data_IF_808496569312
#
_entry.id   IF_808496569312
#
_cell.length_a   1.000
_cell.length_b   1.000
_cell.length_c   1.000
_cell.angle_alpha   90.00
_cell.angle_beta   90.00
_cell.angle_gamma   90.00
#
_symmetry.space_group_name_H-M   'P 1'
#
loop_
_entity.id
_entity.type
_entity.pdbx_description
1 polymer ?
#
# COMPACT_ATOMS: atom_id res chain seq x y z
N UNK A 1 7.46 -9.02 6.86
CA UNK A 1 7.67 -8.02 5.45
C UNK A 1 8.93 -6.75 6.75
N UNK A 2 9.41 -6.34 5.88
CA UNK A 2 9.96 -5.01 6.27
C UNK A 2 9.55 -4.04 5.34
N UNK A 3 9.37 -2.82 5.67
CA UNK A 3 8.80 -2.13 4.54
C UNK A 3 8.56 -0.62 5.34
N UNK A 4 8.57 0.23 4.21
CA UNK A 4 9.21 2.19 4.97
C UNK A 4 7.67 2.46 5.86
N UNK A 5 7.76 2.97 6.64
CA UNK A 5 6.42 3.66 7.63
C UNK A 5 6.25 4.58 6.48
N UNK A 6 5.66 4.66 5.56
CA UNK A 6 5.18 5.96 4.58
C UNK A 6 3.54 5.65 4.12
N UNK A 7 2.54 7.04 3.44
CA UNK A 7 2.02 6.35 2.78
C UNK A 7 0.87 5.35 3.68
N UNK A 8 0.63 4.25 2.18
CA UNK A 8 -0.32 3.23 2.85
C UNK A 8 -0.04 2.06 3.99
N UNK A 9 1.42 1.95 3.60
CA UNK A 9 2.12 0.97 4.34
C UNK A 9 1.89 0.89 5.61
N UNK A 10 1.79 1.49 6.83
CA UNK A 10 1.35 1.23 7.91
C UNK A 10 0.07 0.88 8.15
N UNK A 11 -0.88 1.10 7.59
CA UNK A 11 -1.81 0.22 6.94
C UNK A 11 -2.37 -1.25 6.48
N UNK A 12 -1.44 -1.52 5.51
CA UNK A 12 -1.25 -3.03 5.45
C UNK A 12 -0.52 -3.38 6.12
N UNK A 13 0.64 -3.42 6.60
CA UNK A 13 1.52 -4.02 6.87
C UNK A 13 1.33 -3.92 8.65
N UNK A 14 0.70 -3.17 8.86
CA UNK A 14 0.17 -3.08 10.67
C UNK A 14 1.11 -3.36 11.36
N UNK A 15 0.96 -4.80 12.49
CA UNK A 15 2.12 -5.00 13.67
C UNK A 15 2.14 -6.41 12.57
N UNK A 16 2.17 -6.70 11.94
CA UNK A 16 2.57 -8.31 10.84
C UNK A 16 3.78 -8.11 10.08
N UNK A 17 4.71 -7.08 10.47
CA UNK A 17 6.10 -6.22 9.93
C UNK A 17 6.60 -5.58 10.58
N UNK A 18 7.68 -5.45 10.12
CA UNK A 18 8.69 -4.20 10.73
C UNK A 18 8.36 -2.94 9.66
N UNK A 19 7.86 -1.48 10.23
CA UNK A 19 8.01 -0.62 9.80
C UNK A 19 9.51 0.41 10.42
N UNK A 20 9.77 0.69 9.40
CA UNK A 20 10.76 1.67 8.96
C UNK A 20 10.81 2.71 8.76
N UNK A 21 11.34 3.94 9.56
CA UNK A 21 11.45 5.14 9.04
C UNK A 21 12.40 5.47 7.67
N UNK A 22 12.00 6.01 6.21
CA UNK A 22 12.91 6.05 5.20
C UNK A 22 13.03 7.72 4.70
N UNK A 23 12.90 8.42 5.96
CA UNK A 23 12.71 9.85 5.71
C UNK A 23 14.61 10.41 5.18
N UNK A 24 14.63 10.78 4.15
CA UNK A 24 15.75 11.37 3.63
C UNK A 24 16.62 12.07 4.79
N UNK A 25 17.66 11.87 5.25
CA UNK A 25 18.96 12.14 5.84
C UNK A 25 19.28 13.70 5.19
N UNK A 26 19.30 15.12 5.76
CA UNK A 26 19.91 15.93 5.71
C UNK A 26 22.04 15.90 5.80
N UNK A 27 22.40 16.21 4.24
CA UNK A 27 23.86 16.09 4.28
C UNK A 27 24.49 17.67 3.81
N UNK A 28 25.40 18.34 4.07
CA UNK A 28 25.34 19.50 3.96
C UNK A 28 26.89 19.28 2.69
N UNK A 29 26.55 20.22 2.05
CA UNK A 29 27.98 20.39 0.71
C UNK A 29 28.80 21.54 1.31
N UNK A 30 29.91 21.40 1.23
CA UNK A 30 30.78 22.78 1.71
C UNK A 30 30.39 23.79 1.15
N UNK A 31 29.57 23.97 -0.41
CA UNK A 31 29.18 25.11 -0.92
C UNK A 31 27.99 25.78 -0.08
N UNK A 32 27.22 25.12 0.99
CA UNK A 32 26.01 25.40 1.82
C UNK A 32 25.09 25.05 1.39
N UNK A 33 24.82 23.91 0.44
CA UNK A 33 23.73 23.62 -0.37
C UNK A 33 23.62 22.37 0.49
N UNK A 34 21.92 22.03 1.03
CA UNK A 34 21.80 20.64 1.97
C UNK A 34 21.01 19.75 0.78
N UNK A 35 21.26 18.64 0.93
CA UNK A 35 21.06 17.78 0.12
C UNK A 35 20.29 16.29 1.17
N UNK A 36 19.51 15.91 0.33
CA UNK A 36 19.13 14.24 0.83
C UNK A 36 19.39 13.66 0.44
N UNK A 37 19.48 12.34 1.78
CA UNK A 37 20.42 10.79 0.76
C UNK A 37 19.22 10.44 1.60
N UNK A 38 19.01 9.01 1.10
CA UNK A 38 18.08 7.84 1.22
C UNK A 38 18.97 7.57 2.71
N UNK A 39 18.57 7.10 3.82
CA UNK A 39 18.62 6.71 5.05
C UNK A 39 18.53 5.14 4.80
N UNK A 40 19.68 4.15 4.54
CA UNK A 40 19.46 2.84 4.39
C UNK A 40 19.66 1.99 6.44
N UNK A 41 19.97 3.13 7.72
CA UNK A 41 20.29 2.17 8.58
C UNK A 41 19.45 1.75 9.09
N UNK A 42 18.19 2.44 9.28
CA UNK A 42 16.69 1.67 10.14
C UNK A 42 16.67 -0.03 9.04
N UNK A 43 16.75 -0.15 8.05
CA UNK A 43 16.08 -1.02 7.09
C UNK A 43 17.39 -2.19 7.05
N UNK A 44 18.94 -1.61 7.57
CA UNK A 44 19.71 -2.90 7.81
C UNK A 44 19.91 -3.46 8.99
N UNK A 45 19.57 -2.52 10.39
CA UNK A 45 18.99 -2.71 11.51
C UNK A 45 18.00 -4.00 11.82
N UNK A 46 16.65 -3.13 10.93
CA UNK A 46 15.62 -4.42 10.51
C UNK A 46 15.79 -5.81 9.90
N UNK A 47 16.45 -5.99 8.91
CA UNK A 47 17.12 -6.72 8.35
C UNK A 47 18.14 -8.35 9.91
N UNK A 48 18.76 -7.19 10.33
CA UNK A 48 19.78 -8.09 11.33
C UNK A 48 18.86 -8.68 12.39
N UNK A 49 17.71 -8.05 12.28
CA UNK A 49 16.88 -8.53 13.99
C UNK A 49 16.39 -9.81 13.41
N UNK A 50 15.86 -9.36 11.92
CA UNK A 50 14.85 -10.72 11.22
C UNK A 50 15.98 -11.63 10.92
N UNK A 51 16.83 -11.52 10.65
CA UNK A 51 18.25 -12.76 10.41
C UNK A 51 18.75 -13.44 11.43
N UNK A 52 18.85 -12.26 12.98
CA UNK A 52 19.11 -13.22 13.94
C UNK A 52 18.43 -13.56 14.83
N UNK A 53 17.16 -13.47 14.97
CA UNK A 53 15.76 -13.85 15.77
C UNK A 53 14.85 -14.46 14.84
N UNK A 54 14.88 -16.01 15.32
CA UNK A 54 14.50 -17.14 14.72
C UNK A 54 12.69 -17.01 15.72
N UNK A 55 12.92 -16.48 16.69
CA UNK A 55 11.36 -16.11 17.25
C UNK A 55 10.67 -15.11 16.86
N UNK A 56 11.37 -14.13 16.59
CA UNK A 56 10.23 -13.21 15.82
C UNK A 56 10.05 -12.89 14.63
N UNK A 57 11.11 -13.84 13.68
CA UNK A 57 10.90 -14.59 12.39
C UNK A 57 9.81 -14.76 12.21
N UNK A 58 9.71 -16.11 12.59
CA UNK A 58 8.52 -17.29 13.50
C UNK A 58 7.17 -16.22 13.67
N UNK A 59 6.89 -15.59 14.44
CA UNK A 59 5.97 -14.83 14.72
C UNK A 59 5.42 -14.12 13.95
N UNK A 60 6.56 -12.94 12.90
CA UNK A 60 6.28 -12.28 11.81
C UNK A 60 5.55 -13.05 10.36
N UNK A 61 5.91 -14.24 10.85
CA UNK A 61 5.74 -14.93 9.53
C UNK A 61 3.58 -15.31 9.73
N UNK A 62 3.71 -16.03 10.99
CA UNK A 62 2.62 -16.39 11.37
C UNK A 62 1.19 -15.08 11.15
N UNK A 63 1.59 -13.85 11.69
CA UNK A 63 0.85 -12.59 11.74
C UNK A 63 0.82 -12.14 10.55
N UNK A 64 1.70 -12.20 9.48
CA UNK A 64 1.85 -12.20 8.54
C UNK A 64 0.83 -12.71 7.47
N UNK A 65 1.03 -14.73 7.64
CA UNK A 65 -0.27 -14.95 6.76
C UNK A 65 -1.44 -14.69 7.26
N UNK A 66 -1.96 -14.35 8.48
CA UNK A 66 -2.97 -14.10 8.89
C UNK A 66 -3.65 -12.85 8.27
N UNK A 67 -2.52 -11.96 8.37
CA UNK A 67 -2.87 -10.42 7.41
C UNK A 67 -3.07 -10.23 6.33
N UNK A 68 -2.04 -11.55 5.84
CA UNK A 68 -2.77 -11.20 4.01
C UNK A 68 -3.83 -11.85 3.87
N UNK A 69 -4.26 -12.55 4.60
CA UNK A 69 -6.13 -13.57 3.97
C UNK A 69 -7.26 -12.69 4.12
N UNK A 70 -6.51 -11.40 4.89
CA UNK A 70 -7.85 -10.13 4.89
C UNK A 70 -7.94 -9.26 3.48
N UNK A 71 -6.87 -9.36 2.67
CA UNK A 71 -6.69 -8.42 1.51
C UNK A 71 -6.44 -9.56 0.51
N UNK A 72 -7.80 -9.81 0.07
CA UNK A 72 -8.17 -10.73 -1.45
C UNK A 72 -9.10 -9.02 -2.33
N UNK A 73 -8.81 -9.88 -3.89
CA UNK A 73 -9.58 -9.45 -4.78
C UNK A 73 -10.81 -9.35 -4.94
N UNK A 74 -11.49 -10.08 -4.53
CA UNK A 74 -13.20 -10.14 -4.11
C UNK A 74 -13.38 -9.37 -3.28
N UNK A 75 -12.69 -9.25 -2.22
CA UNK A 75 -13.28 -7.99 -1.24
C UNK A 75 -12.63 -6.43 -1.80
N UNK A 76 -11.76 -6.12 -2.58
CA UNK A 76 -11.41 -5.16 -3.08
C UNK A 76 -12.54 -4.63 -4.31
N UNK A 77 -12.77 -5.80 -4.86
CA UNK A 77 -13.83 -5.19 -6.15
C UNK A 77 -15.13 -5.34 -5.40
N UNK A 78 -15.77 -6.04 -4.37
CA UNK A 78 -17.16 -5.70 -3.85
C UNK A 78 -17.06 -4.07 -2.98
N UNK A 79 -16.20 -3.99 -2.43
CA UNK A 79 -16.09 -2.64 -1.59
C UNK A 79 -15.79 -1.59 -2.83
N UNK A 80 -15.18 -1.76 -3.88
CA UNK A 80 -14.91 -0.82 -4.79
C UNK A 80 -16.78 -0.34 -5.80
N UNK A 81 -17.26 -1.66 -5.66
CA UNK A 81 -18.66 -1.39 -6.43
C UNK A 81 -19.88 -0.72 -5.93
N UNK A 82 -19.62 -0.71 -4.51
CA UNK A 82 -20.37 -0.51 -3.12
C UNK A 82 -19.95 1.00 -3.19
N UNK A 83 -18.52 1.57 -3.55
CA UNK A 83 -18.53 2.90 -3.33
C UNK A 83 -18.73 3.88 -4.45
N UNK A 84 -19.10 3.28 -5.64
CA UNK A 84 -19.22 3.16 -7.05
C UNK A 84 -20.90 3.17 -6.96
N UNK A 85 -21.34 2.53 -6.40
CA UNK A 85 -23.14 2.56 -6.64
C UNK A 85 -23.69 3.61 -5.30
N UNK A 86 -23.09 3.93 -4.40
CA UNK A 86 -23.16 4.85 -3.34
C UNK A 86 -22.91 6.61 -3.94
N UNK A 87 -21.97 6.31 -4.39
CA UNK A 87 -21.11 7.48 -5.57
C UNK A 87 -22.78 8.12 -6.66
N UNK A 88 -22.99 6.67 -7.13
CA UNK A 88 -24.26 7.20 -8.73
C UNK A 88 -25.10 7.70 -7.77
N UNK A 89 -25.37 7.66 -6.38
CA UNK A 89 -27.04 8.07 -5.90
C UNK A 89 -26.82 9.23 -5.22
N UNK A 90 -25.70 9.93 -5.10
CA UNK A 90 -25.08 11.07 -4.56
C UNK A 90 -25.68 12.15 -5.48
N UNK A 91 -26.62 13.08 -4.81
CA UNK A 91 -27.24 14.71 -5.71
C UNK A 91 -26.48 15.06 -6.46
N UNK A 92 -25.18 15.45 -6.35
CA UNK A 92 -24.19 16.63 -6.86
C UNK A 92 -23.96 15.63 -8.12
N UNK A 93 -24.21 14.51 -8.46
CA UNK A 93 -24.08 14.06 -9.62
C UNK A 93 -25.00 14.53 -10.44
N UNK A 94 -24.98 15.33 -11.50
CA UNK A 94 -25.48 15.74 -12.35
C UNK A 94 -26.12 14.83 -13.52
N UNK A 95 -26.89 14.62 -13.59
CA UNK A 95 -28.12 13.63 -14.44
C UNK A 95 -27.63 13.49 -16.07
N UNK A 96 -27.13 15.34 -16.00
CA UNK A 96 -26.79 15.79 -17.51
C UNK A 96 -25.45 14.85 -18.03
N UNK A 97 -24.84 14.46 -17.18
CA UNK A 97 -23.30 14.04 -17.63
C UNK A 97 -23.32 12.73 -17.71
N UNK A 98 -24.60 11.66 -17.18
CA UNK A 98 -24.92 10.25 -17.61
C UNK A 98 -25.56 9.81 -18.81
N UNK A 99 -26.12 10.98 -19.82
CA UNK A 99 -27.43 11.00 -20.56
C UNK A 99 -26.30 10.43 -22.06
N UNK A 100 -24.35 10.82 -21.48
CA UNK A 100 -23.79 10.19 -22.98
C UNK A 100 -23.52 8.94 -22.54
N UNK A 101 -24.73 8.14 -23.04
CA UNK A 101 -24.38 6.42 -23.21
C UNK A 101 -23.18 5.98 -23.70
N UNK A 102 -22.26 5.80 -22.88
CA UNK A 102 -21.00 4.93 -23.00
C UNK A 102 -21.74 4.02 -23.47
N UNK A 103 -21.76 3.15 -24.66
CA UNK A 103 -22.00 1.78 -25.01
C UNK A 103 -21.04 1.35 -24.82
N UNK A 104 -20.60 0.34 -23.61
CA UNK A 104 -19.87 -0.24 -23.03
C UNK A 104 -19.98 -1.64 -23.98
N UNK A 105 -19.81 -1.95 -25.18
CA UNK A 105 -20.19 -3.43 -25.49
C UNK A 105 -19.17 -4.08 -25.18
N UNK A 106 -19.60 -5.07 -24.84
CA UNK A 106 -18.30 -6.41 -24.36
C UNK A 106 -17.40 -6.66 -25.13
N UNK A 107 -16.25 -5.71 -25.26
CA UNK A 107 -15.02 -6.34 -26.08
C UNK A 107 -15.15 -7.78 -25.32
N UNK A 108 -15.15 -9.05 -26.18
CA UNK A 108 -14.35 -10.62 -26.70
C UNK A 108 -12.61 -9.68 -26.31
N UNK A 109 -12.32 -10.51 -25.32
CA UNK A 109 -11.44 -11.07 -24.70
C UNK A 109 -10.84 -11.91 -25.73
N UNK A 110 -9.76 -11.37 -26.60
CA UNK A 110 -8.90 -12.86 -27.17
C UNK A 110 -8.16 -13.26 -26.61
N UNK A 111 -8.74 -15.15 -26.33
CA UNK A 111 -7.41 -16.15 -26.16
C UNK A 111 -7.70 -16.04 -24.08
N UNK A 112 -8.53 -16.46 -23.73
CA UNK A 112 -8.91 -16.74 -22.70
C UNK A 112 -8.97 -18.62 -22.33
#
# INVERSE_FOLDING_TARGET
VIASRNTSLPEVVGDAGILVECDPEPFYTKEGWVLHKTSIRALREAMEWVFRDGSLRASLRERGLERAREFTWEGACERMAEALAKAAKHHRLRKEHFKRKVALEPQEVPGA
#
